data_IF_795391462978
#
_entry.id   IF_795391462978
#
_cell.length_a   1.000
_cell.length_b   1.000
_cell.length_c   1.000
_cell.angle_alpha   90.00
_cell.angle_beta   90.00
_cell.angle_gamma   90.00
#
_symmetry.space_group_name_H-M   'P 1'
#
loop_
_entity.id
_entity.type
_entity.pdbx_description
1 polymer ?
#
# COMPACT_ATOMS: atom_id res chain seq x y z
N UNK A 1 8.32 -2.66 -5.43
CA UNK A 1 6.64 -1.09 -5.16
C UNK A 1 6.53 -1.60 -3.29
N UNK A 2 6.96 -2.70 -2.73
CA UNK A 2 6.96 -3.39 -1.00
C UNK A 2 8.33 -4.09 -0.67
N UNK A 3 9.00 -3.28 0.00
CA UNK A 3 10.05 -4.53 1.05
C UNK A 3 9.68 -4.64 2.02
N UNK A 4 9.63 -5.98 2.48
CA UNK A 4 9.73 -6.27 3.46
C UNK A 4 11.07 -6.81 4.55
N UNK A 5 10.97 -6.42 5.96
CA UNK A 5 11.86 -7.34 6.99
C UNK A 5 11.09 -7.45 8.18
N UNK A 6 11.51 -8.61 9.12
CA UNK A 6 11.33 -8.56 10.85
C UNK A 6 12.68 -9.24 10.99
N UNK A 7 12.43 -7.67 12.51
CA UNK A 7 14.01 -7.72 13.30
C UNK A 7 13.23 -7.09 14.73
N UNK A 8 13.77 -8.22 15.58
CA UNK A 8 13.49 -7.92 16.92
C UNK A 8 12.54 -7.43 17.05
N UNK A 9 11.21 -8.33 17.36
CA UNK A 9 9.87 -8.06 17.10
C UNK A 9 9.22 -7.13 15.94
N UNK A 10 9.81 -6.50 15.31
CA UNK A 10 9.51 -5.31 14.58
C UNK A 10 9.42 -5.69 12.86
N UNK A 11 7.77 -6.05 11.92
CA UNK A 11 7.78 -6.08 10.98
C UNK A 11 7.74 -4.86 10.31
N UNK A 12 9.00 -3.95 9.19
CA UNK A 12 9.03 -3.26 8.49
C UNK A 12 8.51 -3.25 7.43
N UNK A 13 7.58 -2.41 6.90
CA UNK A 13 6.52 -2.19 5.23
C UNK A 13 7.46 -0.94 4.76
N UNK A 14 8.51 -1.13 3.68
CA UNK A 14 8.81 -0.11 3.09
C UNK A 14 7.83 0.16 1.50
N UNK A 15 7.58 1.37 1.37
CA UNK A 15 7.18 1.79 0.48
C UNK A 15 8.35 2.05 -0.75
N UNK A 16 8.27 1.26 -1.68
CA UNK A 16 9.62 0.96 -2.46
C UNK A 16 9.81 1.80 -3.99
N UNK A 17 8.45 2.55 -4.03
CA UNK A 17 8.52 3.19 -5.59
C UNK A 17 8.65 5.20 -5.70
N UNK A 18 9.86 4.88 -5.10
CA UNK A 18 10.37 6.16 -5.09
C UNK A 18 10.41 7.24 -6.54
N UNK A 19 10.00 6.83 -7.68
CA UNK A 19 10.17 7.55 -9.08
C UNK A 19 8.74 7.63 -9.20
N UNK A 20 8.00 7.57 -8.50
CA UNK A 20 6.28 7.90 -8.66
C UNK A 20 6.23 8.48 -6.94
N UNK A 21 7.06 8.67 -6.66
CA UNK A 21 7.05 9.59 -4.88
C UNK A 21 6.21 8.54 -3.48
N UNK A 22 6.07 6.97 -4.15
CA UNK A 22 5.39 6.17 -3.58
C UNK A 22 4.17 6.09 -3.98
N UNK A 23 3.43 7.00 -4.40
CA UNK A 23 1.85 7.06 -5.01
C UNK A 23 1.30 5.11 -5.21
N UNK A 24 0.67 5.11 -4.29
CA UNK A 24 -0.47 3.64 -4.38
C UNK A 24 -0.92 3.71 -5.54
N UNK A 25 -0.93 2.07 -5.92
CA UNK A 25 -2.19 1.63 -7.04
C UNK A 25 -2.63 0.35 -6.50
N UNK A 26 -3.49 -0.38 -7.39
CA UNK A 26 -4.32 -1.29 -6.98
C UNK A 26 -3.65 -2.58 -6.38
N UNK A 27 -2.43 -2.98 -7.36
CA UNK A 27 -1.60 -4.03 -6.93
C UNK A 27 -0.42 -3.83 -5.63
N UNK A 28 -0.22 -2.84 -5.65
CA UNK A 28 0.70 -1.94 -3.96
C UNK A 28 -0.33 -1.80 -3.07
N UNK A 29 -1.66 -2.09 -2.83
CA UNK A 29 -2.55 -2.04 -2.02
C UNK A 29 -2.70 -3.52 -1.68
N UNK A 30 -2.76 -4.31 -2.25
CA UNK A 30 -3.25 -5.69 -2.61
C UNK A 30 -1.75 -6.48 -1.88
N UNK A 31 -0.38 -6.06 -2.25
CA UNK A 31 0.80 -6.11 -1.25
C UNK A 31 0.91 -6.09 0.07
N UNK A 32 0.22 -4.24 0.55
CA UNK A 32 0.10 -3.72 1.66
C UNK A 32 -0.85 -4.52 2.52
N UNK A 33 -1.94 -5.15 2.09
CA UNK A 33 -3.15 -6.23 2.72
C UNK A 33 -2.86 -7.49 3.23
N UNK A 34 -1.52 -7.86 1.85
CA UNK A 34 -1.04 -9.24 2.21
C UNK A 34 0.15 -9.11 3.52
N UNK A 35 0.69 -8.10 3.14
CA UNK A 35 2.07 -7.74 4.07
C UNK A 35 1.25 -8.01 5.67
N UNK A 36 0.94 -6.71 5.95
CA UNK A 36 -0.41 -6.47 7.57
C UNK A 36 -0.82 -8.02 7.99
N UNK A 37 -1.72 -8.83 6.98
CA UNK A 37 -2.45 -9.87 7.33
C UNK A 37 -0.83 -10.93 7.59
N UNK A 38 -0.01 -11.01 6.62
CA UNK A 38 1.47 -11.42 7.45
C UNK A 38 1.75 -11.45 8.54
N UNK A 39 2.15 -10.56 8.75
CA UNK A 39 2.47 -9.78 9.87
C UNK A 39 2.10 -9.78 11.14
N UNK A 40 0.51 -10.10 11.14
CA UNK A 40 -0.53 -9.96 12.26
C UNK A 40 -0.71 -11.41 12.65
N UNK A 41 -0.03 -12.58 11.92
CA UNK A 41 -0.53 -13.80 12.15
C UNK A 41 1.16 -14.85 12.53
N UNK A 42 1.90 -13.51 12.27
CA UNK A 42 3.47 -13.84 12.91
C UNK A 42 3.59 -13.78 14.10
N UNK A 43 3.94 -14.46 15.45
CA UNK A 43 4.08 -14.52 16.97
C UNK A 43 5.03 -14.00 17.26
N UNK A 44 6.21 -13.60 16.04
CA UNK A 44 7.42 -12.94 16.09
C UNK A 44 7.52 -11.25 16.08
N UNK A 45 6.43 -10.83 15.39
CA UNK A 45 5.82 -9.46 15.27
C UNK A 45 5.20 -8.96 16.60
N UNK A 46 5.70 -7.42 16.82
CA UNK A 46 4.54 -7.12 17.83
C UNK A 46 4.82 -5.63 17.59
N UNK A 47 5.08 -5.07 16.49
CA UNK A 47 4.83 -3.85 15.96
C UNK A 47 5.36 -4.09 14.68
N UNK A 48 4.12 -3.01 13.49
CA UNK A 48 4.45 -2.67 12.16
C UNK A 48 4.76 -1.21 12.12
N UNK A 49 5.87 -1.23 11.23
CA UNK A 49 6.58 -0.10 11.05
C UNK A 49 6.23 0.45 9.64
N UNK A 50 5.64 1.21 9.10
CA UNK A 50 5.18 1.28 7.96
C UNK A 50 6.81 2.42 7.56
N UNK A 51 7.56 2.63 6.37
CA UNK A 51 8.53 3.44 6.49
C UNK A 51 7.90 3.88 4.35
N UNK A 52 8.71 4.66 4.32
CA UNK A 52 9.57 4.39 3.12
C UNK A 52 10.60 4.68 1.63
N UNK A 53 11.23 4.49 0.85
CA UNK A 53 12.74 4.75 0.24
C UNK A 53 12.41 6.30 -0.44
N UNK A 54 13.20 6.91 -0.38
CA UNK A 54 13.67 8.45 -0.93
C UNK A 54 12.91 9.16 0.12
N UNK A 55 12.73 10.46 -0.46
CA UNK A 55 12.24 12.02 0.18
C UNK A 55 10.62 12.27 0.60
N UNK A 56 10.09 11.34 -0.26
CA UNK A 56 8.52 11.29 -0.53
C UNK A 56 8.26 9.82 0.52
N UNK A 57 7.15 9.72 1.77
CA UNK A 57 6.14 8.75 2.44
C UNK A 57 5.77 8.11 1.13
N UNK A 58 4.68 9.56 0.90
CA UNK A 58 3.57 8.65 -0.31
C UNK A 58 2.93 10.03 -0.51
N UNK A 59 3.09 10.09 -1.95
CA UNK A 59 2.18 11.13 -2.41
C UNK A 59 0.63 10.56 -3.14
N UNK A 60 0.21 9.61 -2.37
CA UNK A 60 -1.39 9.21 -2.73
C UNK A 60 -1.54 8.77 -3.75
N UNK A 61 -3.14 8.90 -4.36
CA UNK A 61 -3.31 7.57 -5.29
C UNK A 61 -2.41 8.15 -6.43
N UNK A 62 -2.26 6.82 -7.29
CA UNK A 62 -1.35 6.93 -8.75
C UNK A 62 -2.34 7.63 -9.66
N UNK A 63 -1.52 8.90 -10.30
CA UNK A 63 -2.57 9.47 -11.04
C UNK A 63 -3.08 8.51 -12.38
N UNK A 64 -2.40 8.01 -13.00
CA UNK A 64 -2.66 7.14 -14.00
C UNK A 64 -3.68 5.81 -13.64
N UNK A 65 -3.63 5.37 -12.84
CA UNK A 65 -4.61 4.00 -12.27
C UNK A 65 -5.99 5.29 -11.46
N UNK A 66 -5.81 6.44 -11.04
CA UNK A 66 -7.06 6.83 -11.11
C UNK A 66 -7.43 7.36 -12.58
N UNK A 67 -6.72 7.88 -12.85
CA UNK A 67 -7.03 8.04 -15.00
C UNK A 67 -8.19 7.23 -15.37
N UNK A 68 -8.08 5.79 -15.14
CA UNK A 68 -8.99 4.91 -15.74
C UNK A 68 -10.51 4.41 -14.92
N UNK A 69 -10.79 5.59 -13.80
CA UNK A 69 -11.96 5.59 -13.34
C UNK A 69 -12.77 6.96 -13.67
N UNK A 70 -11.93 7.83 -14.40
CA UNK A 70 -12.66 8.87 -14.73
C UNK A 70 -13.78 8.93 -15.40
N UNK A 71 -13.94 8.70 -16.28
CA UNK A 71 -15.08 7.83 -16.94
C UNK A 71 -16.06 6.68 -16.61
N UNK A 72 -15.45 6.26 -15.23
CA UNK A 72 -16.56 5.14 -14.62
C UNK A 72 -18.13 6.00 -13.84
N UNK A 73 -18.85 5.23 -13.99
CA UNK A 73 -20.15 5.90 -13.30
C UNK A 73 -20.17 6.22 -12.15
N UNK A 74 -20.85 6.82 -11.06
CA UNK A 74 -20.88 7.21 -9.93
C UNK A 74 -21.40 5.92 -9.14
N UNK A 75 -21.69 5.03 -9.93
CA UNK A 75 -22.22 3.76 -9.31
C UNK A 75 -21.49 2.72 -9.15
N UNK A 76 -20.10 2.60 -10.25
CA UNK A 76 -18.46 2.01 -10.61
C UNK A 76 -17.80 2.62 -9.41
N UNK A 77 -17.81 3.97 -9.48
CA UNK A 77 -16.51 4.62 -8.54
C UNK A 77 -16.76 4.23 -6.96
N UNK A 78 -18.15 4.31 -6.44
CA UNK A 78 -18.71 3.73 -5.12
C UNK A 78 -18.66 2.07 -4.97
N UNK A 79 -18.75 1.33 -5.59
CA UNK A 79 -18.47 0.07 -5.72
C UNK A 79 -16.67 -0.28 -5.69
N UNK A 80 -16.31 0.28 -6.91
CA UNK A 80 -14.70 -0.07 -6.67
C UNK A 80 -14.17 1.13 -5.05
N UNK A 81 -14.62 1.62 -4.46
CA UNK A 81 -14.44 2.13 -3.31
C UNK A 81 -14.84 1.02 -1.94
N UNK A 82 -15.66 0.79 -2.18
CA UNK A 82 -16.03 -0.24 -1.34
C UNK A 82 -15.14 -1.66 -1.12
N UNK A 83 -14.27 -1.77 -2.52
CA UNK A 83 -13.62 -3.15 -2.21
C UNK A 83 -12.41 -2.76 -1.44
N UNK A 84 -11.78 -1.27 -1.13
CA UNK A 84 -10.71 -0.75 -0.74
C UNK A 84 -10.90 -0.53 1.30
N UNK A 85 -11.86 -1.53 1.60
CA UNK A 85 -12.50 -1.36 2.97
C UNK A 85 -13.58 0.23 3.37
#
# INVERSE_FOLDING_TARGET
MIKTQVHNGVGRLTLARPEKKNAFNGEMLQIIDATIAAFGSDDNVRVIVVDAEGETFCAGADLMWMAQYVDASRQDNIESARELG
#
